data_IF_502415420546
#
_entry.id   IF_502415420546
#
_cell.length_a   1.000
_cell.length_b   1.000
_cell.length_c   1.000
_cell.angle_alpha   90.00
_cell.angle_beta   90.00
_cell.angle_gamma   90.00
#
_symmetry.space_group_name_H-M   'P 1'
#
loop_
_entity.id
_entity.type
_entity.pdbx_description
1 polymer ?
#
# COMPACT_ATOMS: atom_id res chain seq x y z
N UNK A 1 -1.13 -11.92 -5.39
CA UNK A 1 -0.75 -11.11 -4.57
C UNK A 1 -1.69 -10.85 -3.51
N UNK A 2 -1.74 -10.02 -2.99
CA UNK A 2 -2.41 -8.73 -2.31
C UNK A 2 -1.97 -7.40 -2.63
N UNK A 3 -3.32 -6.88 -2.85
CA UNK A 3 -3.88 -5.67 -2.87
C UNK A 3 -5.13 -5.14 -1.93
N UNK A 4 -4.69 -3.29 -1.76
CA UNK A 4 -5.65 -2.72 -1.34
C UNK A 4 -6.27 -1.82 -2.28
N UNK A 5 -7.62 -1.91 -2.96
CA UNK A 5 -8.93 -1.62 -3.03
C UNK A 5 -8.95 -0.36 -2.33
N UNK A 6 -9.17 0.65 -3.04
CA UNK A 6 -9.73 2.07 -2.78
C UNK A 6 -11.38 2.10 -3.11
N UNK A 7 -12.16 2.01 -2.11
CA UNK A 7 -13.75 2.39 -2.78
C UNK A 7 -13.96 4.33 -2.48
N UNK A 8 -12.69 4.99 -2.46
CA UNK A 8 -12.97 6.55 -2.77
C UNK A 8 -12.49 7.32 -3.61
N UNK A 9 -12.91 8.06 -3.90
CA UNK A 9 -11.97 9.03 -5.18
C UNK A 9 -10.56 9.36 -4.57
N UNK A 10 -9.52 9.35 -5.11
CA UNK A 10 -8.37 9.53 -4.53
C UNK A 10 -7.82 10.50 -5.47
N UNK A 11 -6.99 11.87 -4.82
CA UNK A 11 -7.01 13.55 -5.17
C UNK A 11 -5.37 13.12 -6.17
N UNK A 12 -5.14 13.59 -7.34
CA UNK A 12 -4.15 14.42 -7.87
C UNK A 12 -3.49 15.53 -7.36
N UNK A 13 -1.95 15.75 -7.48
CA UNK A 13 -1.36 17.27 -6.91
C UNK A 13 -1.93 18.20 -7.88
N UNK A 14 -2.38 17.71 -9.18
CA UNK A 14 -2.87 18.71 -9.98
C UNK A 14 -4.83 19.36 -10.47
N UNK A 15 -5.61 18.60 -9.19
CA UNK A 15 -6.54 18.78 -9.15
C UNK A 15 -7.18 18.09 -10.05
N UNK A 16 -6.98 17.01 -10.62
CA UNK A 16 -7.47 15.44 -10.93
C UNK A 16 -7.94 14.27 -10.43
N UNK A 17 -8.80 13.84 -10.30
CA UNK A 17 -8.88 12.49 -9.23
C UNK A 17 -9.20 11.61 -10.45
N UNK A 18 -8.50 10.09 -9.48
CA UNK A 18 -8.94 8.71 -9.88
C UNK A 18 -10.60 8.56 -9.44
N UNK A 19 -11.21 7.68 -9.79
CA UNK A 19 -12.62 7.23 -9.43
C UNK A 19 -12.27 6.38 -8.45
N UNK A 20 -13.25 5.95 -7.86
CA UNK A 20 -13.55 4.96 -6.64
C UNK A 20 -13.14 3.35 -6.99
N UNK A 21 -12.08 2.60 -6.83
CA UNK A 21 -11.63 1.24 -7.14
C UNK A 21 -9.92 1.05 -7.77
N UNK A 22 -9.77 2.22 -7.49
CA UNK A 22 -8.50 2.03 -7.87
C UNK A 22 -7.83 0.76 -6.72
N UNK A 23 -6.30 0.93 -6.96
CA UNK A 23 -5.37 -0.94 -6.83
C UNK A 23 -4.59 -0.03 -6.44
N UNK A 24 -3.76 0.00 -5.07
CA UNK A 24 -2.98 0.30 -4.61
C UNK A 24 -1.69 -1.34 -4.48
N UNK A 25 -0.80 -1.88 -5.12
CA UNK A 25 0.03 -2.35 -5.10
C UNK A 25 1.28 -2.15 -4.01
N UNK A 26 1.96 -3.41 -3.56
CA UNK A 26 3.63 -3.70 -2.74
C UNK A 26 4.22 -3.77 -4.15
N UNK A 27 5.19 -3.16 -4.38
CA UNK A 27 6.37 -3.20 -5.17
C UNK A 27 7.11 -3.90 -4.81
N UNK A 28 7.88 -3.08 -3.60
CA UNK A 28 9.15 -3.60 -2.05
C UNK A 28 8.81 -2.95 -0.73
N UNK A 29 9.06 -4.36 -0.15
CA UNK A 29 9.08 -3.51 1.63
C UNK A 29 10.39 -3.81 1.49
N UNK A 30 11.05 -2.78 2.56
CA UNK A 30 12.65 -3.19 3.04
C UNK A 30 12.29 -2.64 4.80
N UNK A 31 12.50 -3.75 5.88
CA UNK A 31 12.31 -3.82 7.07
C UNK A 31 13.76 -3.91 7.48
N UNK A 32 14.20 -3.06 8.53
CA UNK A 32 15.56 -2.19 8.70
C UNK A 32 15.23 -3.44 10.81
N UNK A 33 15.38 -4.45 10.10
CA UNK A 33 15.84 -6.02 11.30
C UNK A 33 17.52 -5.66 12.46
N UNK A 34 18.29 -4.57 12.13
CA UNK A 34 19.42 -4.71 13.14
C UNK A 34 18.59 -4.33 14.49
N UNK A 35 19.21 -5.06 15.20
CA UNK A 35 18.40 -5.61 17.18
C UNK A 35 18.84 -4.19 17.98
N UNK A 36 19.62 -3.27 17.51
CA UNK A 36 20.15 -2.42 17.90
C UNK A 36 18.97 -1.40 17.81
N UNK A 37 17.76 -1.38 17.27
CA UNK A 37 16.66 -0.58 17.24
C UNK A 37 15.55 -0.67 18.48
N UNK A 38 15.97 -1.65 19.82
CA UNK A 38 14.98 -2.11 20.53
C UNK A 38 13.70 -2.81 20.27
N UNK A 39 12.68 -2.47 20.69
CA UNK A 39 11.62 -2.84 20.47
C UNK A 39 10.53 -3.19 19.37
N UNK A 40 11.11 -1.76 17.94
CA UNK A 40 10.25 -1.43 17.12
C UNK A 40 11.84 -1.54 15.83
N UNK A 41 11.05 -2.32 14.51
CA UNK A 41 12.11 -2.26 13.58
C UNK A 41 11.43 -1.31 12.52
N UNK A 42 12.21 -0.21 12.15
CA UNK A 42 11.97 0.47 10.66
C UNK A 42 11.69 -0.32 9.51
N UNK A 43 10.24 0.29 8.89
CA UNK A 43 9.88 -0.12 7.85
C UNK A 43 9.32 1.11 6.84
N UNK A 44 9.77 0.60 5.33
CA UNK A 44 9.89 1.23 4.30
C UNK A 44 8.91 0.61 3.35
N UNK A 45 7.67 1.00 2.61
CA UNK A 45 7.38 0.51 1.62
C UNK A 45 6.87 1.10 0.37
N UNK A 46 7.35 0.60 -0.71
CA UNK A 46 7.17 1.22 -1.88
C UNK A 46 5.81 0.50 -2.97
N UNK A 47 4.85 1.76 -3.04
CA UNK A 47 3.56 1.29 -3.48
C UNK A 47 3.32 2.07 -4.93
N UNK A 48 2.92 1.26 -5.82
CA UNK A 48 1.77 1.53 -7.40
C UNK A 48 0.59 1.84 -7.15
N UNK A 49 -0.04 3.01 -7.71
CA UNK A 49 -1.60 3.31 -7.57
C UNK A 49 -1.76 2.79 -9.04
N UNK A 50 -2.71 2.14 -9.22
CA UNK A 50 -3.48 2.01 -10.41
C UNK A 50 -4.74 2.49 -10.11
N UNK A 51 -5.75 3.08 -11.71
CA UNK A 51 -6.95 2.97 -11.73
C UNK A 51 -7.90 2.45 -11.26
N UNK A 52 -7.15 0.67 -11.69
CA UNK A 52 -8.31 -0.51 -11.43
C UNK A 52 -7.33 -1.29 -11.03
N UNK A 53 -7.63 -2.60 -10.89
CA UNK A 53 -7.11 -3.98 -11.05
C UNK A 53 -7.28 -4.32 -12.47
N UNK A 54 -8.01 -3.75 -13.24
CA UNK A 54 -7.81 -4.81 -14.45
C UNK A 54 -6.45 -3.70 -15.40
N UNK A 55 -6.40 -2.46 -14.62
CA UNK A 55 -5.51 -1.36 -15.81
C UNK A 55 -4.02 -2.30 -15.35
N UNK A 56 -3.95 -2.80 -13.55
CA UNK A 56 -3.14 -3.43 -12.79
C UNK A 56 -2.28 -4.58 -13.86
N UNK A 57 -3.70 -5.92 -14.13
CA UNK A 57 -3.40 -6.76 -14.48
C UNK A 57 -2.93 -7.00 -16.02
N UNK A 58 -3.32 -5.62 -17.04
CA UNK A 58 -3.55 -5.32 -18.39
C UNK A 58 -2.11 -4.98 -18.54
N UNK A 59 -1.23 -4.95 -17.67
CA UNK A 59 0.64 -3.72 -17.92
C UNK A 59 0.54 -2.73 -18.04
N UNK A 60 -0.48 -1.88 -17.63
CA UNK A 60 -0.72 -0.21 -17.60
C UNK A 60 0.25 0.18 -16.69
N UNK A 61 0.66 1.12 -17.25
CA UNK A 61 1.25 2.09 -15.95
C UNK A 61 0.77 2.77 -14.55
N UNK A 62 1.41 2.94 -13.50
CA UNK A 62 0.60 3.05 -12.47
C UNK A 62 0.92 4.98 -12.10
N UNK A 63 -0.23 5.77 -11.41
CA UNK A 63 -0.60 6.75 -11.56
C UNK A 63 0.22 7.21 -10.39
N UNK A 64 1.04 8.73 -10.80
CA UNK A 64 1.68 9.34 -10.59
C UNK A 64 1.30 10.36 -9.56
N UNK A 65 1.48 11.49 -8.89
CA UNK A 65 1.60 12.76 -8.30
C UNK A 65 0.74 12.67 -7.52
N UNK A 66 0.55 11.49 -6.52
CA UNK A 66 -1.02 11.55 -5.33
C UNK A 66 -0.76 12.67 -4.56
N UNK A 67 -2.02 13.22 -4.46
CA UNK A 67 -1.93 14.67 -3.47
C UNK A 67 -1.78 13.85 -2.03
N UNK A 68 -2.57 12.48 -1.80
CA UNK A 68 -3.66 11.99 -0.84
C UNK A 68 -2.59 11.24 0.20
N UNK A 69 -1.18 10.16 -1.00
CA UNK A 69 -0.43 10.01 0.03
C UNK A 69 1.16 9.79 -0.84
N UNK A 70 2.11 9.61 -0.32
CA UNK A 70 3.41 9.56 -0.83
C UNK A 70 3.20 7.93 -1.27
N UNK A 71 4.17 7.45 -2.09
CA UNK A 71 3.95 6.10 -2.80
C UNK A 71 4.71 5.63 -2.43
N UNK A 72 6.17 5.92 -1.37
CA UNK A 72 6.81 5.31 -0.18
C UNK A 72 6.34 6.10 1.26
N UNK A 73 5.53 4.54 1.53
CA UNK A 73 5.19 4.57 2.79
C UNK A 73 6.16 4.44 4.35
N UNK A 74 6.54 5.08 4.72
CA UNK A 74 7.62 4.50 6.16
C UNK A 74 7.27 4.74 7.45
N UNK A 75 8.09 3.89 8.65
CA UNK A 75 7.12 4.02 9.71
C UNK A 75 8.07 2.88 10.25
N UNK A 76 7.08 2.32 11.70
CA UNK A 76 8.00 1.24 12.59
C UNK A 76 7.19 0.19 12.85
N UNK A 77 7.45 -0.88 13.23
CA UNK A 77 6.71 -2.35 13.07
C UNK A 77 7.31 -2.83 14.30
N UNK A 78 6.31 -3.01 15.25
CA UNK A 78 7.44 -4.35 16.38
C UNK A 78 7.48 -4.99 16.07
N UNK A 79 9.06 -5.71 16.78
CA UNK A 79 9.21 -6.86 16.79
C UNK A 79 8.49 -7.83 16.61
N UNK A 80 7.84 -8.01 17.67
CA UNK A 80 6.83 -9.13 17.89
C UNK A 80 5.78 -9.51 17.05
N UNK A 81 5.45 -8.09 16.15
CA UNK A 81 4.86 -8.14 14.75
C UNK A 81 5.81 -9.20 13.72
N UNK A 82 6.54 -8.99 13.64
CA UNK A 82 7.66 -9.12 12.58
C UNK A 82 7.64 -10.42 12.63
N UNK A 83 8.45 -10.77 14.13
CA UNK A 83 8.55 -12.44 14.30
C UNK A 83 7.35 -13.11 14.41
N UNK A 84 5.96 -12.93 14.43
CA UNK A 84 4.82 -13.93 14.92
C UNK A 84 4.03 -13.73 13.72
N UNK A 85 3.81 -12.45 12.53
CA UNK A 85 2.95 -12.23 11.84
C UNK A 85 3.34 -12.43 10.69
N UNK A 86 2.47 -13.14 9.76
CA UNK A 86 3.04 -13.37 8.16
C UNK A 86 3.20 -11.77 7.51
N UNK A 87 4.48 -12.23 6.80
CA UNK A 87 4.87 -11.03 5.87
C UNK A 87 3.85 -10.32 5.27
N UNK A 88 2.84 -10.80 4.46
CA UNK A 88 2.18 -10.28 3.52
C UNK A 88 1.14 -9.68 4.43
N UNK A 89 0.98 -10.49 5.45
CA UNK A 89 -0.17 -9.97 6.21
C UNK A 89 0.27 -8.72 7.05
N UNK A 90 0.85 -8.73 7.50
CA UNK A 90 1.79 -7.83 8.06
C UNK A 90 2.01 -6.52 7.38
N UNK A 91 2.54 -6.32 6.17
CA UNK A 91 2.09 -5.43 5.06
C UNK A 91 1.56 -5.06 4.69
N UNK A 92 0.24 -5.53 4.68
CA UNK A 92 -1.00 -4.89 4.23
C UNK A 92 -1.91 -4.16 5.44
N UNK A 93 -1.83 -4.84 6.60
CA UNK A 93 -1.98 -4.12 7.61
C UNK A 93 -1.55 -2.90 8.27
N UNK A 94 0.00 -2.75 7.89
CA UNK A 94 0.63 -1.34 7.83
C UNK A 94 0.19 -0.81 6.84
N UNK A 95 -0.16 -0.82 5.55
CA UNK A 95 -0.29 0.46 4.30
C UNK A 95 -2.21 0.65 4.96
N UNK A 96 -2.73 -0.32 5.28
CA UNK A 96 -4.36 -0.31 6.02
C UNK A 96 -4.39 0.84 7.39
N UNK A 97 -3.00 0.66 8.26
CA UNK A 97 -3.15 1.94 9.04
C UNK A 97 -3.05 3.05 8.77
N UNK A 98 -2.06 3.08 7.50
CA UNK A 98 -1.66 4.80 7.33
C UNK A 98 -3.09 4.84 6.25
N UNK A 99 -3.03 4.33 5.35
CA UNK A 99 -4.53 5.08 4.46
C UNK A 99 -5.76 5.29 5.16
N UNK A 100 -5.85 4.63 6.73
CA UNK A 100 -7.34 4.31 7.27
C UNK A 100 -7.44 5.92 7.69
N UNK A 101 -6.40 6.79 7.92
CA UNK A 101 -7.20 7.90 8.33
C UNK A 101 -7.22 9.46 7.84
N UNK A 102 -7.22 8.63 6.09
CA UNK A 102 -7.19 9.12 4.76
C UNK A 102 -8.69 9.08 3.83
N UNK A 103 -8.64 7.55 4.02
CA UNK A 103 -10.27 7.11 3.21
C UNK A 103 -10.93 6.98 4.53
N UNK A 104 -10.71 6.08 5.50
CA UNK A 104 -11.43 5.58 6.31
C UNK A 104 -11.31 4.60 6.38
N UNK A 105 -11.50 3.29 7.02
CA UNK A 105 -12.04 2.25 7.12
C UNK A 105 -12.45 1.13 6.00
N UNK A 106 -13.85 1.47 6.24
CA UNK A 106 -14.88 1.05 5.32
C UNK A 106 -14.85 1.45 3.69
N UNK A 107 -13.68 2.22 3.08
CA UNK A 107 -13.17 2.50 2.10
C UNK A 107 -11.96 1.46 1.34
N UNK A 108 -11.73 0.82 2.52
CA UNK A 108 -10.00 0.26 1.90
C UNK A 108 -10.62 -1.59 2.21
N UNK A 109 -10.43 -1.89 0.93
CA UNK A 109 -10.61 -3.32 1.29
C UNK A 109 -9.15 -4.40 0.67
N UNK A 110 -9.34 -5.06 1.05
CA UNK A 110 -7.88 -6.71 0.26
C UNK A 110 -8.45 -7.07 -0.66
N UNK A 111 -7.72 -6.99 -1.40
CA UNK A 111 -8.10 -7.90 -2.85
C UNK A 111 -6.97 -8.82 -3.02
N UNK A 112 -7.78 -10.09 -3.85
CA UNK A 112 -6.16 -10.85 -4.17
C UNK A 112 -6.09 -10.39 -5.54
N UNK A 113 -4.97 -10.02 -6.30
CA UNK A 113 -4.67 -9.78 -7.88
C UNK A 113 -4.00 -10.90 -8.13
N UNK A 114 -4.09 -11.20 -9.48
CA UNK A 114 -2.77 -11.91 -10.77
C UNK A 114 -2.10 -10.94 -10.74
N UNK A 115 -0.96 -11.69 -11.21
CA UNK A 115 0.52 -11.25 -11.42
C UNK A 115 0.43 -10.17 -12.91
N UNK A 116 0.94 -8.72 -12.86
CA UNK A 116 1.12 -7.93 -13.97
C UNK A 116 1.51 -8.67 -14.73
N UNK A 117 0.46 -8.67 -16.52
CA UNK A 117 1.09 -9.36 -17.97
C UNK A 117 2.58 -8.29 -17.98
N UNK A 118 3.15 -9.12 -18.74
CA UNK A 118 4.59 -8.92 -19.02
C UNK A 118 4.61 -8.62 -20.17
#
# INVERSE_FOLDING_TARGET
MKAIKINATVVLNNGLTVSSGSCLTIDSANINNKRDFGSDLPIAILTSLYNSETDYSDGKNSITDIKDFNSLFQGSISVVVYETVNTEKMLIDFLIALLTPIYGASNLEVINIAPKAV
#
